data_IF_504100286446
#
_entry.id   IF_504100286446
#
_cell.length_a   1.000
_cell.length_b   1.000
_cell.length_c   1.000
_cell.angle_alpha   90.00
_cell.angle_beta   90.00
_cell.angle_gamma   90.00
#
_symmetry.space_group_name_H-M   'P 1'
#
loop_
_entity.id
_entity.type
_entity.pdbx_description
1 polymer ?
#
# COMPACT_ATOMS: atom_id res chain seq x y z
N UNK A 1 -28.62 83.03 38.04
CA UNK A 1 -29.19 83.12 36.59
C UNK A 1 -28.46 81.86 36.31
N UNK A 2 -29.36 80.72 35.98
CA UNK A 2 -28.22 79.75 35.71
C UNK A 2 -28.27 79.43 33.52
N UNK A 3 -27.09 79.73 33.42
CA UNK A 3 -26.57 79.34 32.06
C UNK A 3 -27.02 78.16 31.49
N UNK A 4 -27.98 77.61 31.02
CA UNK A 4 -28.33 76.24 30.04
C UNK A 4 -27.31 76.08 28.84
N UNK A 5 -26.36 75.33 29.06
CA UNK A 5 -25.41 75.23 28.24
C UNK A 5 -26.20 74.57 26.84
N UNK A 6 -27.13 75.18 26.36
CA UNK A 6 -27.59 74.01 24.38
C UNK A 6 -26.28 73.68 23.78
N UNK A 7 -26.15 71.93 23.93
CA UNK A 7 -25.44 70.97 23.17
C UNK A 7 -25.82 71.43 22.35
N UNK A 8 -25.35 71.54 21.16
CA UNK A 8 -25.00 71.40 19.40
C UNK A 8 -25.58 70.12 19.32
N UNK A 9 -26.17 69.52 18.57
CA UNK A 9 -26.48 68.26 17.92
C UNK A 9 -26.33 68.67 16.52
N UNK A 10 -25.07 67.74 16.39
CA UNK A 10 -24.31 67.80 14.76
C UNK A 10 -25.00 66.66 14.38
N UNK A 11 -25.72 66.87 13.16
CA UNK A 11 -26.32 65.64 12.35
C UNK A 11 -25.18 65.10 11.40
N UNK A 12 -25.11 64.03 10.78
CA UNK A 12 -24.44 62.88 10.19
C UNK A 12 -24.82 64.10 8.72
N UNK A 13 -23.75 63.77 7.67
CA UNK A 13 -23.82 65.04 6.34
C UNK A 13 -24.29 63.70 5.70
N UNK A 14 -24.99 63.71 4.46
CA UNK A 14 -25.02 62.57 3.46
C UNK A 14 -23.80 61.93 2.92
N UNK A 15 -23.02 62.94 2.67
CA UNK A 15 -21.37 62.37 2.08
C UNK A 15 -21.07 61.49 2.84
N UNK A 16 -20.71 61.96 4.47
CA UNK A 16 -20.18 60.83 5.10
C UNK A 16 -20.94 59.32 5.25
N UNK A 17 -22.28 59.32 5.39
CA UNK A 17 -22.61 57.95 5.25
C UNK A 17 -22.16 57.53 3.47
N UNK A 18 -22.22 58.27 2.47
CA UNK A 18 -21.81 57.72 1.47
C UNK A 18 -20.49 57.01 1.48
N UNK A 19 -19.56 58.21 1.72
CA UNK A 19 -17.99 57.54 2.60
C UNK A 19 -18.00 56.44 3.02
N UNK A 20 -18.79 55.86 4.30
CA UNK A 20 -18.93 54.94 5.24
C UNK A 20 -19.74 53.59 4.52
N UNK A 21 -20.49 53.61 3.62
CA UNK A 21 -21.19 52.64 2.94
C UNK A 21 -19.58 52.10 1.63
N UNK A 22 -19.14 53.07 0.95
CA UNK A 22 -18.10 53.10 0.65
C UNK A 22 -16.86 51.89 0.91
N UNK A 23 -16.51 52.32 2.05
CA UNK A 23 -15.35 51.92 2.72
C UNK A 23 -15.69 50.32 3.20
N UNK A 24 -17.07 50.63 3.91
CA UNK A 24 -17.97 49.16 4.07
C UNK A 24 -17.65 48.19 3.10
N UNK A 25 -18.27 48.64 1.79
CA UNK A 25 -18.67 47.73 1.00
C UNK A 25 -16.94 46.92 0.27
N UNK A 26 -16.27 48.16 0.62
CA UNK A 26 -14.76 47.66 0.14
C UNK A 26 -13.99 46.77 1.20
N UNK A 27 -13.79 46.77 2.40
CA UNK A 27 -13.58 46.01 3.27
C UNK A 27 -14.34 44.76 3.09
N UNK A 28 -15.74 44.15 3.22
CA UNK A 28 -16.59 43.40 2.78
C UNK A 28 -15.75 42.39 1.78
N UNK A 29 -15.54 43.08 0.45
CA UNK A 29 -15.06 42.21 -0.12
C UNK A 29 -13.49 41.63 -0.05
N UNK A 30 -12.82 42.49 0.67
CA UNK A 30 -11.71 42.04 1.02
C UNK A 30 -11.63 40.63 2.24
N UNK A 31 -12.60 40.97 3.07
CA UNK A 31 -12.93 39.72 3.91
C UNK A 31 -13.56 38.80 3.27
N UNK A 32 -14.22 38.64 2.44
CA UNK A 32 -14.88 37.46 1.50
C UNK A 32 -13.63 37.31 0.13
N UNK A 33 -12.86 37.74 -0.15
CA UNK A 33 -11.82 37.18 -0.62
C UNK A 33 -11.13 36.07 0.17
N UNK A 34 -10.60 36.69 1.00
CA UNK A 34 -9.82 36.11 2.12
C UNK A 34 -10.68 34.76 2.36
N UNK A 35 -11.63 34.73 2.86
CA UNK A 35 -12.66 33.53 2.98
C UNK A 35 -12.70 32.63 2.06
N UNK A 36 -12.25 32.84 0.79
CA UNK A 36 -12.49 32.14 -0.50
C UNK A 36 -10.89 31.45 -0.56
N UNK A 37 -9.88 32.06 -0.45
CA UNK A 37 -8.70 31.75 -0.25
C UNK A 37 -8.32 30.78 1.10
N UNK A 38 -8.89 31.31 1.93
CA UNK A 38 -8.72 30.13 3.54
C UNK A 38 -9.12 28.26 2.44
N UNK A 39 -10.87 28.75 2.49
CA UNK A 39 -11.03 27.54 1.94
C UNK A 39 -10.40 26.78 0.78
N UNK A 40 -9.57 27.94 0.30
CA UNK A 40 -9.16 26.67 -1.28
C UNK A 40 -7.56 25.98 -0.85
N UNK A 41 -6.93 26.69 -0.10
CA UNK A 41 -6.21 26.21 0.95
C UNK A 41 -6.45 25.02 2.01
N UNK A 42 -7.26 25.46 2.40
CA UNK A 42 -7.75 23.93 3.39
C UNK A 42 -8.46 23.14 2.39
N UNK A 43 -9.20 23.17 1.13
CA UNK A 43 -9.51 22.06 0.51
C UNK A 43 -8.04 21.30 -0.25
N UNK A 44 -6.85 21.86 -0.50
CA UNK A 44 -5.78 21.56 -1.31
C UNK A 44 -4.89 20.74 -0.02
N UNK A 45 -4.58 21.64 1.27
CA UNK A 45 -4.32 20.64 2.57
C UNK A 45 -5.22 19.45 2.50
N UNK A 46 -6.22 19.06 2.92
CA UNK A 46 -6.60 17.84 3.03
C UNK A 46 -6.53 16.98 1.90
N UNK A 47 -6.77 17.11 0.88
CA UNK A 47 -6.63 16.57 -0.56
C UNK A 47 -5.04 15.77 -0.62
N UNK A 48 -3.99 16.55 0.05
CA UNK A 48 -2.59 16.44 -0.08
C UNK A 48 -2.61 15.43 1.11
N UNK A 49 -3.25 15.63 2.95
CA UNK A 49 -2.74 14.73 3.81
C UNK A 49 -3.94 13.36 2.97
N UNK A 50 -4.65 13.29 2.62
CA UNK A 50 -5.87 11.80 2.01
C UNK A 50 -4.89 11.12 1.35
N UNK A 51 -4.19 11.63 0.01
CA UNK A 51 -3.24 11.13 -1.11
C UNK A 51 -2.17 10.75 -0.10
N UNK A 52 -1.15 11.41 1.02
CA UNK A 52 -0.05 10.78 1.86
C UNK A 52 -0.52 9.73 2.69
N UNK A 53 -2.02 9.85 3.45
CA UNK A 53 -2.27 8.73 4.45
C UNK A 53 -2.85 7.66 3.11
N UNK A 54 -3.10 7.67 2.41
CA UNK A 54 -3.06 6.51 1.14
C UNK A 54 -2.45 5.72 0.97
N UNK A 55 -0.90 6.42 0.31
CA UNK A 55 0.33 5.64 0.56
C UNK A 55 0.71 4.77 1.38
N UNK A 56 0.74 5.87 2.71
CA UNK A 56 1.15 5.25 4.17
C UNK A 56 0.60 4.14 4.47
N UNK A 57 -1.11 3.92 4.41
CA UNK A 57 -1.39 2.82 4.32
C UNK A 57 -1.27 1.25 3.91
N UNK A 58 -0.95 1.86 2.51
CA UNK A 58 -0.88 0.75 1.48
C UNK A 58 0.87 0.28 1.78
N UNK A 59 1.99 1.44 2.22
CA UNK A 59 2.91 0.95 2.48
C UNK A 59 3.22 0.41 3.73
N UNK A 60 2.82 0.43 4.97
CA UNK A 60 2.61 -0.21 6.39
C UNK A 60 1.72 -1.74 6.15
N UNK A 61 0.93 -2.10 5.30
CA UNK A 61 0.40 -2.68 5.10
C UNK A 61 1.26 -3.90 4.30
N UNK A 62 1.80 -3.86 3.40
CA UNK A 62 2.70 -4.21 2.65
C UNK A 62 4.17 -4.29 3.15
N UNK A 63 4.13 -3.68 4.03
CA UNK A 63 5.77 -3.70 4.57
C UNK A 63 5.68 -4.87 5.94
N UNK A 64 4.47 -4.98 6.25
CA UNK A 64 3.65 -5.54 7.79
C UNK A 64 3.50 -7.19 6.88
N UNK A 65 2.89 -7.28 5.79
CA UNK A 65 2.73 -8.62 5.71
C UNK A 65 3.87 -8.93 4.74
N UNK A 66 4.91 -8.46 4.17
CA UNK A 66 6.28 -9.28 4.02
C UNK A 66 7.19 -9.36 4.86
N UNK A 67 7.32 -8.50 6.02
CA UNK A 67 7.56 -8.88 7.37
C UNK A 67 7.07 -10.16 7.91
N UNK A 68 6.23 -10.85 7.47
CA UNK A 68 5.71 -11.82 8.45
C UNK A 68 5.56 -13.32 7.33
N UNK A 69 6.81 -13.16 6.39
CA UNK A 69 6.47 -14.12 5.64
C UNK A 69 6.81 -15.43 6.46
N UNK A 70 5.79 -16.51 6.18
CA UNK A 70 6.51 -17.77 6.75
C UNK A 70 6.77 -18.57 5.62
N UNK A 71 7.96 -19.47 5.92
CA UNK A 71 8.75 -20.56 5.06
C UNK A 71 7.82 -21.95 4.90
N UNK A 72 6.24 -21.09 4.60
CA UNK A 72 5.63 -22.69 4.28
C UNK A 72 5.51 -22.78 2.68
N UNK A 73 5.79 -23.89 2.53
CA UNK A 73 5.13 -24.03 0.94
C UNK A 73 3.65 -24.38 0.35
N UNK A 74 3.26 -23.59 -0.95
CA UNK A 74 2.02 -23.45 -1.25
C UNK A 74 2.30 -24.31 -2.48
N UNK A 75 0.77 -24.77 -3.39
CA UNK A 75 1.35 -25.56 -4.57
C UNK A 75 1.05 -24.42 -6.03
N UNK A 76 2.13 -24.72 -6.28
CA UNK A 76 1.79 -23.88 -7.65
C UNK A 76 0.37 -24.10 -8.73
N UNK A 77 0.19 -23.86 -9.82
CA UNK A 77 -0.87 -24.00 -11.06
C UNK A 77 -0.18 -25.54 -11.74
N UNK A 78 1.01 -25.61 -12.08
CA UNK A 78 1.45 -27.07 -12.51
C UNK A 78 1.77 -28.34 -11.39
N UNK A 79 1.62 -27.72 -10.26
CA UNK A 79 1.51 -29.11 -9.18
C UNK A 79 3.09 -28.85 -8.23
N UNK A 80 3.98 -28.07 -8.45
CA UNK A 80 5.02 -27.89 -7.73
C UNK A 80 4.79 -27.36 -6.58
N UNK A 81 5.51 -27.37 -5.64
CA UNK A 81 5.65 -26.77 -4.08
C UNK A 81 6.60 -25.97 -4.17
N UNK A 82 6.41 -24.47 -3.68
CA UNK A 82 7.25 -23.39 -4.10
C UNK A 82 7.11 -22.81 -2.29
N UNK A 83 7.94 -22.26 -1.79
CA UNK A 83 7.53 -21.19 -0.85
C UNK A 83 7.99 -19.82 -0.99
N UNK A 84 8.28 -19.32 -2.03
CA UNK A 84 8.03 -17.89 -2.36
C UNK A 84 8.28 -17.96 -4.19
N UNK A 85 7.13 -17.19 -5.06
CA UNK A 85 7.41 -17.09 -6.62
C UNK A 85 7.35 -15.37 -6.66
N UNK A 86 8.37 -15.02 -7.15
CA UNK A 86 8.52 -13.56 -7.53
C UNK A 86 8.84 -13.12 -8.96
N UNK A 87 8.28 -12.17 -9.50
CA UNK A 87 8.76 -11.42 -10.63
C UNK A 87 8.64 -10.10 -10.56
N UNK A 88 8.87 -8.91 -11.78
CA UNK A 88 8.87 -7.98 -11.59
C UNK A 88 7.22 -7.58 -11.67
N UNK A 89 5.83 -8.17 -11.65
CA UNK A 89 4.82 -7.50 -11.48
C UNK A 89 3.87 -8.54 -10.42
N UNK A 90 4.19 -9.64 -9.67
CA UNK A 90 3.83 -10.08 -8.81
C UNK A 90 4.75 -11.09 -7.68
N UNK A 91 4.31 -10.74 -7.05
CA UNK A 91 4.85 -12.18 -5.74
C UNK A 91 4.02 -12.79 -4.93
N UNK A 92 3.89 -13.52 -4.81
CA UNK A 92 3.61 -14.90 -4.16
C UNK A 92 3.88 -15.67 -2.69
N UNK A 93 3.29 -15.54 -1.72
CA UNK A 93 3.75 -16.18 -0.55
C UNK A 93 2.65 -16.61 0.22
N UNK A 94 3.17 -17.12 1.86
CA UNK A 94 2.80 -17.83 2.48
C UNK A 94 2.68 -16.24 3.86
N UNK A 95 1.72 -16.07 4.09
CA UNK A 95 1.60 -15.27 5.65
C UNK A 95 0.36 -14.85 6.46
N UNK A 96 0.88 -14.85 8.11
CA UNK A 96 -0.79 -14.75 8.46
C UNK A 96 -1.68 -13.74 8.42
N UNK A 97 -2.98 -13.49 8.16
CA UNK A 97 -4.00 -12.54 8.30
C UNK A 97 -3.80 -12.10 9.39
N UNK A 98 -4.27 -10.48 9.84
CA UNK A 98 -4.79 -9.96 10.93
C UNK A 98 -5.90 -11.00 11.36
N UNK A 99 -5.91 -11.07 12.50
CA UNK A 99 -7.10 -11.90 13.41
C UNK A 99 -8.32 -11.85 12.74
N UNK A 100 -8.87 -10.64 12.18
CA UNK A 100 -10.14 -10.32 12.39
C UNK A 100 -10.56 -10.65 10.57
N UNK A 101 -9.68 -10.72 9.79
CA UNK A 101 -9.65 -11.54 8.62
C UNK A 101 -9.25 -12.63 8.52
N UNK A 102 -8.24 -13.28 9.39
CA UNK A 102 -7.90 -14.71 9.46
C UNK A 102 -8.86 -15.36 9.70
N UNK A 103 -9.45 -16.64 8.95
CA UNK A 103 -10.40 -17.34 9.32
C UNK A 103 -9.25 -18.92 9.17
N UNK A 104 -9.13 -19.00 10.11
CA UNK A 104 -8.14 -20.79 10.36
C UNK A 104 -6.97 -20.90 10.36
N UNK A 105 -6.31 -20.00 9.81
CA UNK A 105 -4.74 -20.28 9.82
C UNK A 105 -3.74 -19.41 8.91
N UNK A 106 -2.40 -19.82 8.65
CA UNK A 106 -1.78 -18.83 7.39
C UNK A 106 -2.84 -19.22 6.37
N UNK A 107 -2.18 -17.70 4.92
CA UNK A 107 -3.17 -17.50 3.85
C UNK A 107 -1.65 -17.44 2.81
N UNK A 108 -2.10 -17.99 1.80
CA UNK A 108 -1.27 -17.47 0.13
C UNK A 108 -1.45 -16.26 0.07
N UNK A 109 -1.24 -15.15 -0.36
CA UNK A 109 -0.72 -14.24 -0.21
C UNK A 109 -0.25 -13.72 -1.39
N UNK A 110 -1.20 -12.99 -2.69
CA UNK A 110 -0.65 -12.53 -3.66
C UNK A 110 -0.73 -11.25 -3.64
N UNK A 111 0.16 -10.28 -4.35
CA UNK A 111 0.23 -8.73 -4.86
C UNK A 111 0.79 -8.73 -6.20
N UNK A 112 -0.17 -8.02 -6.69
CA UNK A 112 -0.06 -8.17 -8.32
C UNK A 112 0.13 -6.61 -8.76
N UNK A 113 0.83 -6.45 -10.04
CA UNK A 113 0.82 -4.96 -10.87
C UNK A 113 0.28 -5.42 -11.57
N UNK A 114 -1.04 -4.73 -11.67
CA UNK A 114 -1.92 -5.13 -13.62
C UNK A 114 -1.84 -3.63 -13.88
N UNK A 115 -2.23 -3.65 -15.80
CA UNK A 115 -2.53 -3.07 -16.07
C UNK A 115 -4.28 -2.82 -16.56
N UNK A 116 -4.36 -1.35 -16.15
CA UNK A 116 -6.14 -0.99 -15.94
C UNK A 116 -5.83 0.44 -16.93
N UNK A 117 -7.42 0.85 -17.04
CA UNK A 117 -7.64 2.16 -18.00
C UNK A 117 -7.19 3.27 -17.32
N UNK A 118 -6.06 3.43 -16.26
CA UNK A 118 -5.55 4.77 -15.92
C UNK A 118 -4.39 4.46 -15.37
N UNK A 119 -3.47 3.37 -15.48
CA UNK A 119 -2.52 3.54 -15.23
C UNK A 119 -2.10 2.32 -14.81
N UNK A 120 -1.22 1.51 -14.13
CA UNK A 120 -0.77 0.68 -13.43
C UNK A 120 -2.03 0.30 -12.05
N UNK A 121 -2.30 -0.69 -11.25
CA UNK A 121 -2.65 -0.51 -10.23
C UNK A 121 -2.12 -1.68 -9.46
N UNK A 122 -1.74 -1.83 -8.47
CA UNK A 122 -1.35 -2.44 -7.19
C UNK A 122 -2.84 -3.05 -6.84
N UNK A 123 -2.87 -4.57 -6.73
CA UNK A 123 -3.90 -5.52 -6.10
C UNK A 123 -3.32 -6.00 -5.44
N UNK A 124 -4.29 -6.63 -4.14
CA UNK A 124 -4.11 -7.75 -2.86
C UNK A 124 -5.33 -8.67 -3.23
N UNK A 125 -4.76 -10.36 -3.29
CA UNK A 125 -5.94 -11.51 -3.17
C UNK A 125 -5.36 -12.27 -2.34
N UNK A 126 -5.73 -12.75 -0.95
CA UNK A 126 -5.28 -13.74 -0.41
C UNK A 126 -6.25 -15.20 -0.26
N UNK A 127 -6.06 -16.61 -0.05
CA UNK A 127 -6.45 -17.81 0.14
C UNK A 127 -5.89 -18.10 1.50
N UNK A 128 -7.05 -19.27 1.95
CA UNK A 128 -6.16 -20.01 3.33
C UNK A 128 -5.33 -20.81 2.21
N UNK A 129 -4.33 -21.35 2.80
CA UNK A 129 -3.06 -22.30 2.62
C UNK A 129 -3.84 -23.96 2.49
N UNK A 130 -4.68 -24.24 3.44
CA UNK A 130 -5.20 -25.31 3.56
C UNK A 130 -6.05 -25.74 1.89
N UNK A 131 -6.79 -24.70 0.93
CA UNK A 131 -7.34 -24.65 0.15
C UNK A 131 -6.33 -24.89 -1.38
N UNK A 132 -4.86 -24.08 -1.04
CA UNK A 132 -3.70 -24.28 -1.98
C UNK A 132 -3.36 -25.55 -2.42
N UNK A 133 -3.46 -26.46 -1.14
CA UNK A 133 -3.12 -27.81 -1.84
C UNK A 133 -4.23 -28.97 -2.50
N UNK A 134 -5.74 -28.55 -2.44
CA UNK A 134 -6.39 -29.13 -3.63
C UNK A 134 -6.17 -28.19 -4.78
N UNK A 135 -6.51 -29.48 -6.10
CA UNK A 135 -6.25 -29.32 -7.24
C UNK A 135 -6.94 -28.36 -7.69
N UNK A 136 -8.21 -28.18 -7.48
CA UNK A 136 -9.29 -26.88 -8.15
C UNK A 136 -9.17 -25.43 -7.07
N UNK A 137 -7.94 -25.01 -6.58
CA UNK A 137 -8.04 -23.94 -5.39
C UNK A 137 -7.66 -22.64 -5.78
N UNK A 138 -7.41 -22.39 -7.21
CA UNK A 138 -6.84 -21.24 -7.81
C UNK A 138 -8.22 -20.64 -8.40
N UNK A 139 -9.05 -21.50 -8.90
CA UNK A 139 -10.54 -20.91 -9.66
C UNK A 139 -11.09 -20.42 -8.53
N UNK A 140 -11.20 -20.96 -7.24
CA UNK A 140 -12.24 -21.15 -6.27
C UNK A 140 -12.07 -19.54 -5.31
N UNK A 141 -10.67 -18.80 -5.29
CA UNK A 141 -11.34 -17.64 -4.64
C UNK A 141 -12.22 -16.68 -4.80
N UNK A 142 -13.29 -16.90 -4.45
CA UNK A 142 -14.83 -16.20 -5.10
C UNK A 142 -14.61 -14.55 -4.19
N UNK A 143 -13.34 -14.18 -3.85
CA UNK A 143 -13.13 -13.09 -3.26
C UNK A 143 -12.32 -12.35 -4.45
N UNK A 144 -13.28 -10.81 -4.67
CA UNK A 144 -12.53 -9.99 -5.35
C UNK A 144 -11.02 -9.28 -4.89
N UNK A 145 -10.01 -8.90 -6.09
CA UNK A 145 -8.65 -8.77 -5.62
C UNK A 145 -9.19 -6.86 -5.02
N UNK A 146 -8.22 -7.02 -4.02
CA UNK A 146 -8.83 -5.64 -3.05
C UNK A 146 -7.75 -4.40 -3.57
N UNK A 147 -8.19 -3.61 -4.22
CA UNK A 147 -6.83 -2.54 -5.15
C UNK A 147 -6.58 -1.73 -4.01
N UNK A 148 -5.39 -1.90 -3.83
CA UNK A 148 -4.59 -1.23 -2.88
C UNK A 148 -3.85 0.38 -3.16
N UNK A 149 -3.33 0.20 -4.12
CA UNK A 149 -2.94 2.05 -4.90
C UNK A 149 -3.76 1.86 -6.19
N UNK A 150 -3.83 2.84 -7.13
CA UNK A 150 -4.08 3.22 -8.61
C UNK A 150 -2.94 4.46 -9.37
N UNK A 151 -3.38 4.86 -10.31
CA UNK A 151 -2.90 5.48 -10.77
C UNK A 151 -1.09 5.86 -11.27
N UNK A 152 -0.92 4.16 -10.88
CA UNK A 152 0.79 4.33 -11.14
C UNK A 152 1.18 4.21 -12.60
N UNK A 153 2.32 4.99 -12.43
CA UNK A 153 2.59 5.04 -14.04
C UNK A 153 3.56 3.75 -14.39
N UNK A 154 4.50 3.34 -13.73
CA UNK A 154 4.94 2.23 -13.38
C UNK A 154 5.29 1.77 -11.89
N UNK A 155 5.71 0.31 -11.94
CA UNK A 155 6.02 -0.41 -10.42
C UNK A 155 6.29 -1.44 -11.11
N UNK A 156 7.14 -1.71 -10.39
CA UNK A 156 7.99 -3.52 -10.04
C UNK A 156 8.75 -3.72 -9.47
N UNK A 157 8.87 -5.43 -9.01
CA UNK A 157 9.25 -6.10 -7.33
C UNK A 157 10.83 -6.23 -8.09
N UNK A 158 11.95 -5.86 -6.95
CA UNK A 158 12.97 -6.60 -7.20
C UNK A 158 13.06 -7.26 -6.06
N UNK A 159 14.02 -8.16 -5.90
CA UNK A 159 14.72 -9.09 -5.00
C UNK A 159 16.34 -9.57 -4.96
N UNK A 160 16.75 -9.36 -3.58
CA UNK A 160 17.91 -9.59 -3.38
C UNK A 160 18.29 -10.89 -2.42
N UNK A 161 19.39 -11.29 -2.98
CA UNK A 161 20.20 -12.63 -1.88
C UNK A 161 21.20 -12.23 -1.10
N UNK A 162 21.67 -13.22 -0.46
CA UNK A 162 23.53 -13.16 -0.52
C UNK A 162 24.31 -13.64 -1.59
N UNK A 163 25.51 -13.49 -2.04
CA UNK A 163 26.36 -13.65 -2.77
C UNK A 163 27.15 -14.76 -1.93
N UNK A 164 27.96 -15.22 -2.83
CA UNK A 164 29.18 -16.25 -2.12
C UNK A 164 29.69 -16.18 -0.92
N UNK A 165 30.18 -14.96 -0.93
CA UNK A 165 30.71 -14.28 -0.24
C UNK A 165 30.34 -13.58 1.12
N UNK A 166 29.05 -13.77 0.80
CA UNK A 166 28.24 -13.31 2.45
C UNK A 166 27.38 -11.77 2.29
N UNK A 167 27.77 -10.85 0.96
CA UNK A 167 27.60 -9.59 1.24
C UNK A 167 26.44 -9.96 0.36
N UNK A 168 25.66 -8.51 0.29
CA UNK A 168 24.33 -8.26 -0.48
C UNK A 168 24.79 -8.29 -2.20
N UNK A 169 24.23 -9.53 -2.82
CA UNK A 169 24.01 -9.51 -4.37
C UNK A 169 23.76 -7.90 -4.85
N UNK A 170 23.48 -8.41 -6.11
CA UNK A 170 22.75 -7.34 -7.23
C UNK A 170 20.62 -7.55 -6.78
N UNK A 171 20.21 -6.77 -7.11
CA UNK A 171 18.49 -6.58 -7.24
C UNK A 171 18.58 -6.87 -8.56
N UNK A 172 17.57 -8.56 -8.73
CA UNK A 172 17.04 -8.97 -9.55
C UNK A 172 15.84 -9.29 -9.52
N UNK A 173 14.79 -8.79 -10.90
CA UNK A 173 13.41 -8.72 -11.33
C UNK A 173 12.95 -9.83 -11.26
N UNK A 174 13.57 -11.09 -11.24
CA UNK A 174 12.41 -12.17 -11.28
C UNK A 174 13.52 -13.42 -9.97
N UNK A 175 12.90 -13.98 -9.20
CA UNK A 175 13.17 -15.09 -7.96
C UNK A 175 13.20 -16.55 -8.65
N UNK A 176 14.36 -16.85 -9.19
CA UNK A 176 14.66 -18.41 -9.47
C UNK A 176 14.41 -18.97 -8.41
N UNK A 177 14.90 -19.07 -7.40
CA UNK A 177 14.98 -19.96 -5.84
C UNK A 177 13.48 -20.10 -5.12
N UNK A 178 12.76 -20.69 -6.19
CA UNK A 178 11.17 -20.82 -5.54
C UNK A 178 10.82 -21.56 -3.52
N UNK A 179 12.52 -22.10 -3.45
CA UNK A 179 12.38 -23.16 -2.55
C UNK A 179 13.13 -22.38 -1.18
N UNK A 180 13.30 -21.66 -1.35
CA UNK A 180 13.95 -19.94 -0.66
C UNK A 180 13.28 -18.69 -0.91
N UNK A 181 12.98 -17.64 0.38
CA UNK A 181 13.00 -16.21 0.51
C UNK A 181 13.62 -15.38 0.21
N UNK A 182 14.31 -14.52 -0.71
CA UNK A 182 15.19 -13.60 -0.97
C UNK A 182 15.09 -12.76 0.37
N UNK A 183 16.32 -12.18 0.87
CA UNK A 183 16.43 -11.41 1.66
C UNK A 183 15.99 -10.07 2.11
N UNK A 184 15.42 -9.52 1.05
CA UNK A 184 15.15 -8.27 0.96
C UNK A 184 14.18 -8.03 -0.68
N UNK A 185 12.89 -7.80 -0.34
CA UNK A 185 12.22 -7.32 -1.39
C UNK A 185 12.18 -5.59 -1.40
N UNK A 186 12.08 -5.13 -2.74
CA UNK A 186 12.07 -3.70 -3.09
C UNK A 186 10.73 -3.54 -3.72
N UNK A 187 10.12 -3.11 -3.53
CA UNK A 187 9.22 -1.91 -4.47
C UNK A 187 8.94 -0.99 -4.31
N UNK A 188 9.36 -0.43 -6.33
CA UNK A 188 9.34 0.61 -6.70
C UNK A 188 8.15 1.01 -7.46
N UNK A 189 7.42 1.80 -7.33
CA UNK A 189 6.23 2.70 -7.89
C UNK A 189 6.47 4.38 -8.16
N UNK A 190 6.86 4.30 -9.37
CA UNK A 190 6.41 5.31 -10.47
C UNK A 190 5.13 6.20 -10.38
N UNK A 191 4.46 7.21 -9.55
CA UNK A 191 3.24 7.76 -9.93
C UNK A 191 2.69 8.31 -10.94
N UNK A 192 2.11 8.86 -11.61
CA UNK A 192 1.82 9.54 -12.42
C UNK A 192 2.25 11.23 -12.17
N UNK A 193 3.00 11.96 -13.06
CA UNK A 193 3.18 13.22 -12.98
C UNK A 193 2.61 14.49 -12.07
N UNK A 194 1.06 14.14 -12.48
CA UNK A 194 0.06 14.62 -11.80
C UNK A 194 0.12 14.81 -9.95
N UNK A 195 0.45 13.49 -9.86
CA UNK A 195 -0.02 12.74 -8.52
C UNK A 195 0.29 13.97 -7.17
N UNK A 196 -1.02 13.60 -6.60
CA UNK A 196 -0.30 14.80 -4.91
C UNK A 196 0.98 13.99 -4.30
N UNK A 197 0.90 12.93 -4.46
CA UNK A 197 2.53 12.14 -3.58
C UNK A 197 3.03 11.67 -4.28
N UNK A 198 4.60 11.47 -4.22
CA UNK A 198 4.93 10.07 -4.72
C UNK A 198 5.27 9.48 -4.29
N UNK A 199 5.86 7.88 -4.36
CA UNK A 199 5.41 6.17 -3.51
C UNK A 199 7.49 6.94 -3.22
N UNK A 200 7.31 6.55 -1.18
CA UNK A 200 9.01 6.78 -1.22
C UNK A 200 9.52 5.29 -1.48
N UNK A 201 10.67 5.54 -1.96
CA UNK A 201 11.75 3.81 -1.91
C UNK A 201 11.30 3.56 -0.70
N UNK A 202 10.25 1.94 -1.00
CA UNK A 202 10.52 0.90 0.03
C UNK A 202 11.15 -0.78 -0.37
N UNK A 203 12.08 -0.31 0.79
CA UNK A 203 12.79 -1.81 0.98
C UNK A 203 11.80 -2.67 2.09
N UNK A 204 12.41 -4.25 1.78
CA UNK A 204 11.77 -5.22 3.29
C UNK A 204 12.16 -5.67 3.53
N UNK A 205 13.25 -5.77 4.41
CA UNK A 205 14.12 -7.15 4.87
C UNK A 205 13.56 -8.28 5.86
N UNK A 206 13.46 -9.21 4.84
CA UNK A 206 12.76 -10.71 5.93
C UNK A 206 13.53 -11.13 6.68
N UNK A 207 12.97 -11.51 7.81
CA UNK A 207 13.43 -11.74 9.05
C UNK A 207 13.80 -13.95 9.16
N UNK A 208 14.05 -13.94 8.02
CA UNK A 208 13.96 -15.46 8.23
C UNK A 208 15.32 -16.06 7.58
N UNK A 209 15.84 -16.44 8.63
CA UNK A 209 17.09 -17.51 8.43
C UNK A 209 16.73 -18.38 6.98
N UNK A 210 17.32 -18.31 6.11
CA UNK A 210 17.59 -18.97 5.02
C UNK A 210 18.01 -20.09 5.13
N UNK A 211 19.07 -20.67 6.02
CA UNK A 211 19.12 -22.17 6.19
C UNK A 211 18.04 -23.00 7.17
N UNK A 212 17.04 -22.15 7.61
CA UNK A 212 15.93 -22.80 8.12
C UNK A 212 14.85 -23.27 7.03
N UNK A 213 15.09 -22.54 6.49
CA UNK A 213 14.05 -22.81 5.21
C UNK A 213 14.08 -23.81 4.51
N UNK A 214 15.20 -24.40 4.46
CA UNK A 214 15.77 -25.58 3.50
C UNK A 214 15.87 -26.77 4.12
N UNK A 215 15.66 -26.69 5.30
CA UNK A 215 15.55 -28.10 6.40
C UNK A 215 14.19 -28.55 6.48
N UNK A 216 13.16 -27.28 6.34
CA UNK A 216 11.74 -27.98 6.31
C UNK A 216 11.13 -28.32 4.97
N UNK A 217 11.64 -27.66 3.71
CA UNK A 217 11.46 -28.15 2.99
C UNK A 217 11.99 -29.96 2.73
N UNK A 218 12.95 -29.89 2.72
CA UNK A 218 13.71 -31.56 2.62
C UNK A 218 12.75 -32.47 3.57
N UNK A 219 12.10 -32.14 4.69
CA UNK A 219 11.65 -32.76 5.79
C UNK A 219 10.28 -33.73 4.93
N UNK A 220 10.04 -31.97 4.54
CA UNK A 220 8.52 -32.34 4.43
C UNK A 220 7.90 -33.61 2.79
N UNK A 221 9.10 -33.07 2.20
CA UNK A 221 9.43 -33.74 0.78
C UNK A 221 9.83 -35.06 1.33
N UNK A 222 10.64 -35.29 1.66
CA UNK A 222 11.11 -36.87 2.16
C UNK A 222 9.98 -37.36 3.33
N UNK A 223 8.87 -36.92 4.13
CA UNK A 223 7.53 -37.60 4.32
C UNK A 223 6.94 -37.86 3.40
N UNK A 224 6.50 -37.10 2.21
CA UNK A 224 5.86 -37.51 0.82
C UNK A 224 6.46 -38.37 0.35
N UNK A 225 7.58 -38.67 0.08
CA UNK A 225 8.03 -39.56 -0.73
C UNK A 225 8.18 -41.06 0.47
N UNK A 226 8.61 -41.18 1.29
CA UNK A 226 8.17 -42.31 2.47
C UNK A 226 6.69 -42.43 2.60
N UNK A 227 5.82 -41.69 2.18
CA UNK A 227 4.17 -42.44 1.95
C UNK A 227 4.05 -42.63 1.31
N UNK A 228 4.51 -42.56 -0.34
CA UNK A 228 4.42 -43.52 -1.73
C UNK A 228 4.80 -44.68 -1.48
N UNK A 229 6.32 -45.22 -0.92
CA UNK A 229 6.93 -46.05 -0.58
C UNK A 229 5.86 -47.18 -0.22
N UNK A 230 4.86 -46.66 1.04
CA UNK A 230 4.57 -48.04 1.64
C UNK A 230 3.19 -48.33 1.44
N UNK A 231 2.78 -48.09 0.02
CA UNK A 231 1.28 -48.55 -0.70
C UNK A 231 1.65 -49.51 -2.17
N UNK A 232 3.26 -49.52 -2.15
CA UNK A 232 3.36 -50.66 -3.36
C UNK A 232 3.94 -52.02 -2.17
N UNK A 233 3.14 -52.58 -1.87
CA UNK A 233 3.14 -54.30 -1.14
C UNK A 233 1.86 -54.66 -1.29
#
# INVERSE_FOLDING_TARGET
>A
MKHKLQKSQTGFTLLEIIVVLTMLSLIMVMVYEGIQISRKMSEKGIKRIDATNEIRVVQELVRRQLSRILPMAFKEDDGTFVIFEGDAEHIMYVSPMPGYLGNGGPHVQLIEIVNAKGGKILQFSHWLLNDSLEEDSFESSDQEPVILLENMQNAEFSFVKLNEEGELGEWETEWEEKANTPLMIRLDIEMEENALMQWPEMKVALMLDATATNRRVSDHLMLQNAGRRGEIK
#
